data_IF_107427063828
#
_entry.id   IF_107427063828
#
_cell.length_a   1.000
_cell.length_b   1.000
_cell.length_c   1.000
_cell.angle_alpha   90.00
_cell.angle_beta   90.00
_cell.angle_gamma   90.00
#
_symmetry.space_group_name_H-M   'P 1'
#
loop_
_entity.id
_entity.type
_entity.pdbx_description
1 polymer ?
#
# COMPACT_ATOMS: atom_id res chain seq x y z
N UNK A 1 -6.18 -27.18 -11.80
CA UNK A 1 -4.94 -26.39 -12.30
C UNK A 1 -4.05 -25.90 -10.60
N UNK A 2 -3.25 -25.96 -9.95
CA UNK A 2 -2.47 -25.32 -9.37
C UNK A 2 -1.71 -24.37 -9.22
N UNK A 3 -1.58 -23.49 -8.68
CA UNK A 3 -1.00 -22.36 -8.71
C UNK A 3 -0.11 -21.79 -7.71
N UNK A 4 0.83 -21.56 -7.65
CA UNK A 4 1.51 -21.02 -6.48
C UNK A 4 1.95 -19.58 -6.41
N UNK A 5 1.37 -18.91 -5.61
CA UNK A 5 1.96 -17.09 -5.43
C UNK A 5 3.16 -17.19 -4.38
N UNK A 6 4.36 -16.41 -4.86
CA UNK A 6 5.41 -16.29 -4.44
C UNK A 6 5.40 -14.36 -3.91
N UNK A 7 5.01 -14.57 -2.74
CA UNK A 7 4.98 -13.18 -1.20
C UNK A 7 3.54 -12.77 -1.40
N UNK A 8 3.41 -12.27 0.34
CA UNK A 8 2.19 -11.70 1.02
C UNK A 8 2.13 -10.29 1.03
N UNK A 9 2.45 -9.66 -0.05
CA UNK A 9 1.92 -8.54 -0.28
C UNK A 9 0.78 -8.14 -1.10
N UNK A 10 0.54 -6.72 -1.02
CA UNK A 10 -1.08 -6.74 -2.09
C UNK A 10 -1.35 -7.18 -2.91
N UNK A 11 -0.15 -7.31 -4.18
CA UNK A 11 -0.17 -7.56 -4.95
C UNK A 11 -0.01 -9.50 -5.04
N UNK A 12 0.80 -10.23 -4.59
CA UNK A 12 0.59 -11.35 -4.11
C UNK A 12 -0.99 -12.03 -3.49
N UNK A 13 -1.74 -10.96 -2.72
CA UNK A 13 -2.81 -11.70 -2.13
C UNK A 13 -3.89 -10.94 -3.46
N UNK A 14 -3.48 -10.21 -4.49
CA UNK A 14 -4.60 -9.56 -4.83
C UNK A 14 -4.17 -11.07 -6.31
N UNK A 15 -3.25 -11.03 -6.48
CA UNK A 15 -2.97 -12.26 -7.43
C UNK A 15 -3.94 -13.81 -7.29
N UNK A 16 -3.72 -14.11 -5.78
CA UNK A 16 -4.52 -15.19 -5.37
C UNK A 16 -6.14 -15.56 -5.01
N UNK A 17 -6.37 -14.42 -4.90
CA UNK A 17 -7.81 -13.95 -4.69
C UNK A 17 -8.14 -14.03 -6.37
N UNK A 18 -7.45 -13.73 -7.10
CA UNK A 18 -8.38 -13.88 -8.49
C UNK A 18 -7.94 -15.17 -9.34
N UNK A 19 -7.01 -15.82 -8.69
CA UNK A 19 -6.21 -17.19 -9.35
C UNK A 19 -8.02 -18.39 -8.46
N UNK A 20 -8.39 -18.29 -7.15
CA UNK A 20 -9.35 -18.30 -6.36
C UNK A 20 -10.80 -18.14 -6.96
N UNK A 21 -11.25 -17.34 -7.46
CA UNK A 21 -12.17 -16.57 -8.25
C UNK A 21 -12.40 -17.54 -9.36
N UNK A 22 -11.20 -17.63 -9.76
CA UNK A 22 -11.31 -18.47 -11.04
C UNK A 22 -11.25 -19.98 -11.01
N UNK A 23 -11.69 -20.45 -9.86
CA UNK A 23 -11.23 -21.77 -9.47
C UNK A 23 -10.36 -22.73 -9.38
N UNK A 24 -8.99 -21.86 -9.49
CA UNK A 24 -7.81 -22.52 -9.40
C UNK A 24 -7.31 -23.11 -7.77
N UNK A 25 -6.81 -24.27 -7.63
CA UNK A 25 -6.27 -24.61 -6.02
C UNK A 25 -5.03 -23.52 -6.14
N UNK A 26 -4.74 -22.39 -4.70
CA UNK A 26 -4.09 -21.77 -4.78
C UNK A 26 -3.23 -21.83 -3.65
N UNK A 27 -1.85 -21.60 -3.71
CA UNK A 27 -0.71 -21.86 -1.82
C UNK A 27 -0.06 -21.04 -2.47
N UNK A 28 -0.25 -19.79 -1.83
CA UNK A 28 0.75 -18.53 -1.39
C UNK A 28 1.60 -18.50 -0.57
N UNK A 29 3.06 -18.64 -0.61
CA UNK A 29 4.23 -18.91 -0.02
C UNK A 29 4.69 -17.11 0.45
N UNK A 30 4.43 -16.74 1.80
CA UNK A 30 4.97 -15.27 2.36
C UNK A 30 6.22 -15.97 3.35
N UNK A 31 7.03 -15.12 3.25
CA UNK A 31 8.34 -14.83 4.45
C UNK A 31 7.92 -13.74 5.31
N UNK A 32 6.91 -13.31 5.26
CA UNK A 32 6.33 -11.83 6.21
C UNK A 32 5.31 -10.94 5.53
N UNK A 33 4.91 -10.05 6.30
CA UNK A 33 4.08 -9.24 5.73
C UNK A 33 3.93 -7.91 4.67
N UNK A 34 5.80 -7.93 3.82
CA UNK A 34 5.98 -6.98 3.09
C UNK A 34 5.81 -5.60 3.14
N UNK A 35 5.99 -5.27 1.81
CA UNK A 35 6.12 -3.38 1.96
C UNK A 35 4.77 -3.13 2.65
N UNK A 36 3.76 -3.96 1.97
CA UNK A 36 1.80 -3.31 2.36
C UNK A 36 1.89 -2.96 3.95
N UNK A 37 2.36 -3.82 4.97
CA UNK A 37 2.59 -3.22 5.95
C UNK A 37 2.90 -1.86 6.44
N UNK A 38 3.38 -1.65 5.76
CA UNK A 38 3.70 0.01 5.87
C UNK A 38 3.43 0.85 5.38
N UNK A 39 1.66 0.18 4.52
CA UNK A 39 1.22 1.32 4.53
C UNK A 39 0.46 2.58 5.17
N UNK A 40 0.58 3.82 4.81
CA UNK A 40 0.29 4.95 5.84
C UNK A 40 -1.57 4.70 5.52
N UNK A 41 -2.43 4.51 5.12
CA UNK A 41 -3.73 4.59 4.79
C UNK A 41 -4.22 4.42 3.92
N UNK A 42 -3.43 4.93 2.63
CA UNK A 42 -3.85 5.33 1.59
C UNK A 42 -3.89 4.31 0.54
N UNK A 43 -4.64 4.05 -0.93
CA UNK A 43 -4.45 3.05 -1.82
C UNK A 43 -4.21 4.41 -3.45
N UNK A 44 -3.17 5.12 -3.56
CA UNK A 44 -2.41 5.88 -4.24
C UNK A 44 -2.59 5.29 -5.41
N UNK A 45 -3.29 5.46 -6.47
CA UNK A 45 -2.68 4.79 -8.01
C UNK A 45 -1.80 5.97 -8.56
N UNK A 46 -1.78 7.17 -8.16
CA UNK A 46 -1.31 8.33 -9.18
C UNK A 46 -1.26 9.77 -8.02
N UNK A 47 -1.00 9.34 -6.61
CA UNK A 47 -1.16 10.45 -5.65
C UNK A 47 -0.15 11.75 -6.11
N UNK A 48 -0.57 12.64 -6.48
CA UNK A 48 0.75 13.87 -6.55
C UNK A 48 0.92 14.35 -5.73
N UNK A 49 2.21 14.56 -5.21
CA UNK A 49 3.34 15.35 -3.90
C UNK A 49 2.97 17.15 -4.50
N UNK A 50 2.77 17.66 -3.23
CA UNK A 50 3.09 19.06 -3.82
C UNK A 50 4.02 19.75 -3.45
N UNK A 51 4.79 18.36 -2.52
CA UNK A 51 6.65 18.93 -1.83
C UNK A 51 7.61 18.46 -2.97
N UNK A 52 7.61 17.65 -4.40
CA UNK A 52 8.59 16.81 -4.46
C UNK A 52 8.42 17.63 -6.36
N UNK A 53 9.78 17.58 -6.55
CA UNK A 53 10.74 18.03 -7.59
C UNK A 53 10.41 16.84 -8.45
N UNK A 54 9.91 17.34 -9.94
CA UNK A 54 9.53 16.22 -11.01
C UNK A 54 8.34 15.41 -10.72
N UNK A 55 7.49 15.46 -9.98
CA UNK A 55 6.05 14.43 -9.76
C UNK A 55 4.83 14.81 -10.87
N UNK A 56 3.87 14.39 -10.90
CA UNK A 56 2.88 14.94 -11.90
C UNK A 56 2.60 16.20 -11.10
N UNK A 57 2.09 17.29 -11.46
CA UNK A 57 1.35 18.29 -11.07
C UNK A 57 -0.04 18.03 -10.54
N UNK A 58 -0.16 18.91 -9.29
CA UNK A 58 -1.28 18.95 -8.71
C UNK A 58 -2.54 19.57 -9.03
N UNK A 59 -1.93 20.51 -9.78
CA UNK A 59 -3.35 21.35 -10.67
C UNK A 59 -2.68 21.08 -12.00
N UNK A 60 -3.80 21.51 -12.66
CA UNK A 60 -3.78 21.37 -14.40
C UNK A 60 -3.04 23.32 -14.53
N UNK A 61 -2.06 23.74 -15.06
CA UNK A 61 -1.46 24.54 -15.11
C UNK A 61 -1.78 25.76 -16.21
N UNK A 62 -3.11 25.41 -16.64
CA UNK A 62 -4.06 26.46 -17.42
C UNK A 62 -4.73 26.56 -16.79
N UNK A 63 -5.51 25.49 -16.01
CA UNK A 63 -7.08 26.03 -15.34
C UNK A 63 -6.71 26.06 -13.91
N UNK A 64 -5.78 25.64 -13.14
CA UNK A 64 -5.73 26.41 -11.75
C UNK A 64 -6.30 24.90 -11.11
N UNK A 65 -6.89 24.32 -11.47
CA UNK A 65 -7.69 23.20 -10.98
C UNK A 65 -6.86 21.90 -10.37
N UNK A 66 -7.61 21.53 -9.43
CA UNK A 66 -6.92 20.20 -8.98
C UNK A 66 -7.08 19.13 -10.12
N UNK A 67 -6.23 18.34 -10.66
CA UNK A 67 -6.08 16.76 -11.56
C UNK A 67 -6.90 16.16 -10.62
N UNK A 68 -7.65 15.77 -11.36
CA UNK A 68 -8.32 14.06 -10.73
C UNK A 68 -7.59 13.24 -11.46
N UNK A 69 -7.79 12.29 -9.70
CA UNK A 69 -6.84 10.99 -10.08
C UNK A 69 -6.61 10.06 -11.39
N UNK A 70 -8.03 10.47 -12.09
CA UNK A 70 -7.86 9.30 -13.72
C UNK A 70 -7.09 10.22 -14.96
N UNK A 71 -6.77 11.39 -14.35
CA UNK A 71 -5.79 12.68 -15.36
C UNK A 71 -4.36 11.90 -15.12
N UNK A 72 -4.23 12.30 -13.46
CA UNK A 72 -3.11 11.61 -13.00
C UNK A 72 -2.43 10.55 -13.74
N UNK A 73 -3.21 9.32 -13.62
CA UNK A 73 -3.05 7.92 -13.88
C UNK A 73 -2.78 8.07 -15.47
N UNK A 74 -3.34 8.33 -16.26
CA UNK A 74 -2.82 8.67 -17.82
C UNK A 74 -1.55 9.84 -17.73
N UNK A 75 -1.50 10.67 -17.32
CA UNK A 75 -0.04 11.62 -17.02
C UNK A 75 0.79 10.39 -16.50
N UNK A 76 1.09 9.52 -15.70
CA UNK A 76 2.04 8.80 -15.68
C UNK A 76 2.10 7.55 -16.53
N UNK A 77 1.17 6.94 -16.78
CA UNK A 77 1.76 5.94 -18.28
C UNK A 77 2.19 7.09 -19.42
N UNK A 78 1.54 7.78 -19.71
CA UNK A 78 2.16 8.70 -20.79
C UNK A 78 3.46 9.10 -21.03
N UNK A 79 4.12 9.69 -19.81
CA UNK A 79 4.95 10.26 -19.12
C UNK A 79 6.59 9.56 -19.31
N UNK A 80 6.41 7.98 -19.32
CA UNK A 80 7.19 6.61 -18.89
C UNK A 80 6.29 5.64 -19.81
N UNK A 81 6.72 4.99 -20.91
CA UNK A 81 6.09 4.69 -21.60
C UNK A 81 6.43 2.70 -21.22
N UNK A 82 8.06 2.84 -20.41
CA UNK A 82 8.10 1.84 -19.40
C UNK A 82 8.15 1.14 -17.74
N UNK A 83 7.03 2.24 -17.63
CA UNK A 83 6.39 2.24 -16.31
C UNK A 83 5.25 1.04 -16.62
N UNK A 84 5.02 0.42 -15.61
CA UNK A 84 4.32 -0.89 -15.24
C UNK A 84 2.43 -0.61 -15.69
N UNK A 85 2.19 0.68 -15.65
CA UNK A 85 0.85 1.57 -16.29
C UNK A 85 0.48 1.47 -17.43
N UNK A 86 1.55 1.24 -18.34
CA UNK A 86 1.75 1.58 -19.96
C UNK A 86 1.22 0.31 -20.40
N UNK A 87 1.50 -1.02 -19.68
CA UNK A 87 1.25 -2.21 -19.97
C UNK A 87 -0.08 -2.21 -19.50
N UNK A 88 -0.69 -2.42 -18.51
CA UNK A 88 -1.50 -2.75 -18.04
C UNK A 88 -2.84 -1.86 -18.12
N UNK A 89 -2.64 -1.05 -18.84
CA UNK A 89 -3.83 -0.10 -18.86
C UNK A 89 -4.43 0.34 -20.47
N UNK A 90 -3.51 -0.72 -21.80
CA UNK A 90 -3.31 -0.65 -22.71
C UNK A 90 -4.60 -1.25 -23.78
N UNK A 91 -5.63 -1.81 -22.93
CA UNK A 91 -6.79 -2.56 -23.27
C UNK A 91 -7.72 -2.25 -23.04
N UNK A 92 -7.89 -1.11 -22.20
CA UNK A 92 -9.29 -0.75 -21.58
C UNK A 92 -9.45 0.87 -21.35
N UNK A 93 -10.20 1.43 -20.47
CA UNK A 93 -10.06 2.50 -19.95
C UNK A 93 -9.45 2.53 -18.78
N UNK A 94 -8.40 2.73 -18.78
CA UNK A 94 -7.85 3.12 -17.71
C UNK A 94 -8.54 3.75 -15.77
N UNK A 95 -9.61 4.36 -16.39
CA UNK A 95 -10.87 4.41 -15.22
C UNK A 95 -11.63 3.34 -14.61
N UNK A 96 -11.73 2.65 -15.62
CA UNK A 96 -12.64 1.14 -15.59
C UNK A 96 -11.78 -0.04 -14.74
N UNK A 97 -10.61 -0.12 -15.05
CA UNK A 97 -9.56 -0.92 -14.49
C UNK A 97 -9.14 -0.29 -12.97
N UNK A 98 -9.02 0.55 -12.70
CA UNK A 98 -8.81 1.04 -11.28
C UNK A 98 -9.89 0.66 -10.54
N UNK A 99 -11.27 1.28 -11.32
CA UNK A 99 -12.39 1.28 -10.72
C UNK A 99 -13.24 -0.56 -10.14
N UNK A 100 -12.43 -1.22 -10.83
CA UNK A 100 -13.12 -2.43 -11.10
C UNK A 100 -11.89 -3.37 -10.08
N UNK A 101 -10.38 -2.48 -10.10
CA UNK A 101 -9.70 -3.15 -9.05
C UNK A 101 -10.11 -2.76 -7.40
N UNK A 102 -10.72 -1.65 -7.49
CA UNK A 102 -11.07 -1.29 -5.86
C UNK A 102 -11.53 -1.51 -5.44
N UNK A 103 -13.11 -1.53 -6.52
CA UNK A 103 -14.31 -2.96 -5.63
C UNK A 103 -13.73 -3.99 -5.39
N UNK A 104 -12.83 -4.74 -6.17
CA UNK A 104 -12.87 -5.85 -5.97
C UNK A 104 -11.86 -5.72 -4.14
N UNK A 105 -11.03 -5.47 -4.36
CA UNK A 105 -10.10 -4.99 -3.32
C UNK A 105 -11.02 -4.38 -1.76
N UNK A 106 -12.27 -3.52 -2.42
CA UNK A 106 -12.97 -3.08 -1.07
C UNK A 106 -14.13 -4.61 -0.52
N UNK A 107 -14.47 -5.64 -1.98
CA UNK A 107 -14.88 -6.51 -1.25
C UNK A 107 -14.47 -7.39 -0.42
N UNK A 108 -13.12 -7.42 -0.60
CA UNK A 108 -12.41 -8.73 -0.35
C UNK A 108 -12.18 -7.86 1.30
N UNK A 109 -11.88 -7.00 1.52
CA UNK A 109 -10.95 -5.82 3.19
C UNK A 109 -12.83 -5.50 3.70
N UNK A 110 -13.92 -5.29 3.13
CA UNK A 110 -14.84 -4.75 3.70
C UNK A 110 -15.31 -5.93 5.29
N UNK A 111 -15.43 -7.33 4.93
CA UNK A 111 -15.64 -8.17 5.94
C UNK A 111 -14.67 -8.03 7.62
N UNK A 112 -13.41 -7.46 7.14
CA UNK A 112 -12.71 -7.30 7.82
C UNK A 112 -12.83 -5.56 8.73
N UNK A 113 -13.75 -5.26 8.31
CA UNK A 113 -14.36 -3.68 8.52
C UNK A 113 -13.08 -2.62 8.05
N UNK A 114 -12.42 -2.93 7.02
CA UNK A 114 -11.49 -2.04 6.34
C UNK A 114 -12.18 -1.84 4.54
N UNK A 115 -12.55 -0.72 4.40
CA UNK A 115 -13.63 0.06 3.43
C UNK A 115 -12.34 0.60 2.37
N UNK A 116 -12.40 0.62 1.24
CA UNK A 116 -11.60 1.61 0.46
C UNK A 116 -12.75 2.87 0.01
N UNK A 117 -11.94 3.94 0.17
CA UNK A 117 -12.65 5.16 0.37
C UNK A 117 -12.58 6.33 -0.81
N UNK A 118 -13.02 7.19 -1.30
CA UNK A 118 -12.76 7.90 -2.34
C UNK A 118 -13.04 7.88 -3.52
N UNK A 119 -12.25 8.39 -4.67
CA UNK A 119 -13.15 8.26 -6.63
C UNK A 119 -11.87 8.59 -7.15
N UNK A 120 -11.61 8.17 -8.30
CA UNK A 120 -11.24 8.67 -9.12
C UNK A 120 -10.92 9.92 -9.72
N UNK A 121 -12.13 10.48 -9.82
CA UNK A 121 -13.11 12.02 -9.94
C UNK A 121 -12.72 13.23 -9.45
N UNK A 122 -12.22 13.07 -7.78
CA UNK A 122 -11.59 14.13 -6.88
C UNK A 122 -10.67 13.45 -6.21
N UNK A 123 -9.66 14.36 -5.52
CA UNK A 123 -8.93 14.06 -5.17
C UNK A 123 -9.04 14.29 -3.70
N UNK A 124 -8.87 13.76 -2.41
CA UNK A 124 -9.14 13.74 -0.60
C UNK A 124 -7.73 14.41 -0.72
N UNK A 125 -7.50 15.62 0.54
CA UNK A 125 -6.36 15.73 0.81
C UNK A 125 -6.75 15.44 2.64
N UNK A 126 -5.25 14.77 3.01
CA UNK A 126 -5.51 13.96 4.21
C UNK A 126 -4.22 14.21 4.76
N UNK A 127 -4.27 14.81 6.34
CA UNK A 127 -2.88 15.27 7.42
C UNK A 127 -2.64 13.79 7.32
N UNK A 128 -0.98 14.05 7.79
CA UNK A 128 -0.48 12.91 8.20
C UNK A 128 0.15 13.20 10.08
N UNK A 129 0.52 12.29 10.87
CA UNK A 129 0.90 12.89 11.68
C UNK A 129 1.83 14.03 11.97
N UNK A 130 2.58 14.77 10.98
CA UNK A 130 3.31 15.60 11.13
C UNK A 130 2.54 16.94 11.05
N UNK A 131 0.89 16.62 10.26
CA UNK A 131 0.28 17.76 9.60
C UNK A 131 0.39 17.99 8.60
N UNK A 132 1.37 17.38 7.66
CA UNK A 132 1.75 17.69 6.35
C UNK A 132 0.70 17.13 5.62
N UNK A 133 -0.04 18.23 4.37
CA UNK A 133 -0.81 17.60 3.85
C UNK A 133 -0.41 16.54 2.38
N UNK A 134 -1.59 15.86 2.35
CA UNK A 134 -1.41 14.54 1.30
C UNK A 134 -2.14 14.56 0.33
N UNK A 135 -2.04 14.77 -1.33
CA UNK A 135 -2.76 14.43 -2.06
C UNK A 135 -3.29 13.02 -1.90
N UNK A 136 -4.16 12.22 -2.21
CA UNK A 136 -4.88 10.44 -1.95
C UNK A 136 -6.28 10.96 -3.03
N UNK A 137 -5.44 9.36 -3.68
CA UNK A 137 -6.70 9.03 -4.86
C UNK A 137 -7.83 8.40 -4.22
N UNK A 138 -7.51 7.33 -3.19
CA UNK A 138 -8.61 6.07 -2.57
C UNK A 138 -7.21 6.31 -1.11
N UNK A 139 -8.29 5.76 -0.20
CA UNK A 139 -7.41 5.67 1.25
C UNK A 139 -8.84 4.73 1.93
N UNK A 140 -8.02 4.06 3.22
CA UNK A 140 -9.06 3.25 3.87
C UNK A 140 -9.50 3.79 4.77
N UNK A 141 -10.49 2.62 5.25
CA UNK A 141 -11.14 3.29 6.60
C UNK A 141 -10.15 3.79 7.99
N UNK A 142 -10.55 4.67 8.54
CA UNK A 142 -9.73 5.32 9.56
C UNK A 142 -9.29 6.69 8.95
N UNK A 143 -8.08 6.25 7.98
CA UNK A 143 -7.95 7.63 7.39
C UNK A 143 -9.06 8.19 6.59
N UNK A 144 -9.69 7.79 5.68
CA UNK A 144 -10.14 7.83 4.27
C UNK A 144 -11.31 8.80 4.80
N UNK A 145 -12.26 8.59 6.08
CA UNK A 145 -13.08 9.58 6.42
C UNK A 145 -12.60 11.01 6.85
N UNK A 146 -11.38 11.29 6.83
CA UNK A 146 -10.75 12.60 7.36
C UNK A 146 -10.36 13.47 6.15
N UNK A 147 -10.69 14.18 5.00
CA UNK A 147 -10.88 14.73 3.90
C UNK A 147 -10.86 15.86 4.44
N UNK A 148 -9.98 16.58 4.25
CA UNK A 148 -9.71 18.15 5.32
C UNK A 148 -10.48 18.82 3.88
N UNK A 149 -10.80 18.97 2.64
CA UNK A 149 -11.63 20.16 1.84
C UNK A 149 -12.86 19.96 1.76
N UNK A 150 -13.60 19.10 2.51
CA UNK A 150 -15.32 19.34 3.07
C UNK A 150 -15.04 19.47 4.58
N UNK A 151 -14.29 19.49 5.14
CA UNK A 151 -14.31 20.08 7.15
C UNK A 151 -14.75 21.94 7.03
N UNK A 152 -14.96 22.00 8.38
CA UNK A 152 -15.35 23.72 8.19
C UNK A 152 -14.57 24.09 9.54
N UNK A 153 -14.39 23.21 10.88
CA UNK A 153 -13.92 22.87 11.48
C UNK A 153 -13.03 21.58 11.78
N UNK A 154 -11.62 22.11 11.87
CA UNK A 154 -10.42 20.56 11.67
C UNK A 154 -9.54 20.87 13.05
N UNK A 155 -10.23 19.74 14.34
CA UNK A 155 -9.18 19.49 15.16
C UNK A 155 -8.48 18.46 15.49
N UNK A 156 -7.28 18.70 15.58
CA UNK A 156 -6.27 17.69 15.87
C UNK A 156 -6.40 17.12 17.22
N UNK A 157 -6.67 15.85 17.55
CA UNK A 157 -7.20 15.68 19.28
C UNK A 157 -5.96 14.92 19.95
N UNK A 158 -5.18 15.47 21.11
CA UNK A 158 -4.14 15.68 21.53
C UNK A 158 -4.03 14.69 22.79
N UNK A 159 -3.85 13.09 21.92
CA UNK A 159 -4.13 11.79 23.13
C UNK A 159 -3.05 11.92 23.93
N UNK A 160 -3.19 12.44 25.56
CA UNK A 160 -2.33 12.88 26.11
C UNK A 160 -1.10 11.33 26.78
N UNK A 161 -0.23 11.78 26.69
CA UNK A 161 1.03 9.92 27.09
C UNK A 161 1.02 9.33 25.63
N UNK A 162 0.78 9.64 25.14
CA UNK A 162 1.22 8.95 23.36
C UNK A 162 1.90 9.44 22.57
N UNK A 163 3.04 8.53 22.83
CA UNK A 163 4.52 8.79 22.07
C UNK A 163 4.25 8.88 20.21
N UNK A 164 5.45 9.57 19.69
CA UNK A 164 5.43 10.14 18.31
C UNK A 164 4.20 10.73 18.23
N UNK A 165 3.37 11.39 18.32
CA UNK A 165 2.73 12.39 17.91
C UNK A 165 2.45 13.85 18.65
N UNK A 166 2.35 14.69 17.85
CA UNK A 166 2.88 16.49 18.64
C UNK A 166 1.66 17.33 18.30
N UNK A 167 0.28 17.09 18.99
CA UNK A 167 -0.38 17.66 17.91
C UNK A 167 -0.19 19.39 17.46
N UNK A 168 0.77 20.28 18.38
CA UNK A 168 0.69 21.79 18.11
C UNK A 168 1.37 22.17 17.28
N UNK A 169 2.70 21.11 17.46
CA UNK A 169 4.15 21.12 15.89
C UNK A 169 2.66 20.94 14.54
N UNK A 170 2.19 19.79 14.37
CA UNK A 170 1.53 19.09 13.37
C UNK A 170 0.49 20.41 12.93
N UNK A 171 -0.51 20.83 13.86
CA UNK A 171 -1.04 21.93 13.71
C UNK A 171 -0.80 22.72 12.93
N UNK A 172 0.86 23.19 13.21
CA UNK A 172 1.18 24.45 12.69
C UNK A 172 1.68 24.27 11.27
N UNK A 173 2.17 22.82 10.82
CA UNK A 173 2.37 22.76 9.54
C UNK A 173 1.18 22.36 8.66
N UNK A 174 0.33 22.03 9.58
CA UNK A 174 -1.21 21.75 8.82
C UNK A 174 -1.99 22.84 8.04
N UNK A 175 -1.64 24.23 8.96
CA UNK A 175 -1.95 25.80 8.77
C UNK A 175 -1.15 26.34 7.54
N UNK A 176 0.02 26.03 7.44
CA UNK A 176 0.69 26.55 6.34
C UNK A 176 0.15 25.94 5.19
N UNK A 177 0.58 24.18 5.19
CA UNK A 177 0.20 23.33 4.07
C UNK A 177 -1.19 23.76 3.75
N UNK A 178 -2.28 24.13 4.70
CA UNK A 178 -3.69 24.52 3.53
C UNK A 178 -4.26 25.82 3.65
N UNK A 179 -3.19 26.87 3.79
CA UNK A 179 -2.81 27.99 3.32
C UNK A 179 -2.41 28.25 2.16
N UNK A 180 -0.98 27.11 1.71
CA UNK A 180 -0.47 26.66 0.31
C UNK A 180 -1.08 26.31 -0.51
N UNK A 181 -2.56 25.39 -0.32
CA UNK A 181 -3.28 24.75 -1.27
C UNK A 181 -4.80 26.04 -1.34
N UNK A 182 -4.72 26.88 -0.44
CA UNK A 182 -5.56 27.75 -0.93
C UNK A 182 -7.08 27.37 -0.06
N UNK A 183 -6.69 26.36 1.52
CA UNK A 183 -7.65 26.11 2.03
C UNK A 183 -7.84 26.60 3.81
N UNK A 184 -7.24 28.03 3.97
CA UNK A 184 -7.24 28.41 4.79
C UNK A 184 -8.46 29.08 5.25
N UNK A 185 -9.50 29.22 5.08
CA UNK A 185 -10.56 29.75 5.87
C UNK A 185 -11.33 28.55 7.01
N UNK A 186 -10.43 27.81 7.02
CA UNK A 186 -10.95 26.32 8.28
C UNK A 186 -10.68 27.21 9.48
N UNK A 187 -11.52 26.80 10.49
CA UNK A 187 -10.80 27.19 11.82
C UNK A 187 -9.97 25.49 11.98
N UNK A 188 -9.33 25.59 12.98
CA UNK A 188 -8.03 24.94 13.29
C UNK A 188 -7.58 24.72 14.77
N UNK A 189 -8.20 23.62 15.63
CA UNK A 189 -7.99 23.32 17.13
C UNK A 189 -6.81 22.38 17.39
N UNK A 190 -6.07 22.06 18.39
CA UNK A 190 -5.44 21.18 18.92
C UNK A 190 -6.97 20.65 20.21
N UNK A 191 -7.29 19.86 20.34
CA UNK A 191 -8.31 19.38 21.70
C UNK A 191 -7.54 18.41 22.48
N UNK A 192 -7.33 18.14 23.73
CA UNK A 192 -6.47 17.36 24.61
C UNK A 192 -7.51 16.28 24.72
N UNK A 193 -7.25 15.49 24.95
CA UNK A 193 -8.20 14.05 25.22
C UNK A 193 -7.46 13.13 26.50
N UNK A 194 -7.75 13.48 27.56
CA UNK A 194 -7.10 12.68 28.63
C UNK A 194 -7.57 11.23 29.03
N UNK A 195 -6.59 10.27 29.22
CA UNK A 195 -7.04 9.00 28.62
C UNK A 195 -7.36 8.29 30.58
N UNK A 196 -8.84 7.64 30.33
CA UNK A 196 -8.64 6.93 31.73
C UNK A 196 -7.34 6.03 32.32
N UNK A 197 -7.01 6.15 33.78
CA UNK A 197 -6.44 5.24 34.09
C UNK A 197 -5.86 4.01 33.20
N UNK A 198 -6.88 2.77 33.28
CA UNK A 198 -6.52 1.68 32.12
C UNK A 198 -6.34 2.02 30.96
N UNK A 199 -6.55 3.00 30.13
CA UNK A 199 -6.36 3.08 28.61
C UNK A 199 -5.04 4.41 29.03
N UNK A 200 -4.58 5.45 29.54
CA UNK A 200 -3.52 5.92 30.07
C UNK A 200 -2.13 5.13 30.29
N UNK A 201 -2.09 3.25 30.96
CA UNK A 201 -1.13 3.08 31.14
C UNK A 201 -1.04 2.13 29.61
N UNK A 202 -1.93 2.37 28.70
CA UNK A 202 -1.45 1.56 27.56
C UNK A 202 -0.79 2.69 26.44
N UNK A 203 -0.96 3.74 26.66
CA UNK A 203 -0.76 5.30 25.73
C UNK A 203 0.70 4.69 24.88
N UNK A 204 1.51 4.25 26.05
CA UNK A 204 3.35 4.26 25.17
C UNK A 204 3.22 2.87 24.18
N UNK A 205 1.83 2.05 24.21
CA UNK A 205 1.83 1.02 23.55
C UNK A 205 0.70 1.01 22.43
N UNK A 206 0.61 1.60 21.50
CA UNK A 206 -0.42 2.33 20.40
C UNK A 206 -1.05 1.35 20.03
N UNK A 207 -0.56 -0.27 19.81
CA UNK A 207 -1.27 -1.77 19.23
C UNK A 207 -1.93 -1.95 20.33
N UNK A 208 -2.13 -1.96 21.76
CA UNK A 208 -2.43 -2.60 22.75
C UNK A 208 -3.45 -1.40 23.20
N UNK A 209 -3.26 0.21 22.98
CA UNK A 209 -4.64 0.85 22.96
C UNK A 209 -5.54 0.48 21.80
N UNK A 210 -4.82 0.56 20.75
CA UNK A 210 -5.97 0.27 19.38
C UNK A 210 -7.28 -0.85 20.19
N UNK A 211 -6.67 -1.75 20.35
CA UNK A 211 -7.34 -3.17 20.36
C UNK A 211 -7.85 -3.05 21.60
N UNK A 212 -7.58 -2.47 22.79
CA UNK A 212 -8.69 -1.89 24.12
C UNK A 212 -9.34 -0.90 23.38
N UNK A 213 -9.46 -0.03 23.00
CA UNK A 213 -10.88 0.73 22.27
C UNK A 213 -11.59 0.00 21.34
N UNK A 214 -11.57 -1.22 21.08
CA UNK A 214 -12.35 -2.38 20.76
C UNK A 214 -13.27 -2.79 21.63
N UNK A 215 -12.53 -2.64 23.01
CA UNK A 215 -14.13 -2.91 24.38
C UNK A 215 -15.12 -2.42 23.96
N UNK A 216 -16.34 -2.61 24.83
CA UNK A 216 -17.32 -2.14 25.58
C UNK A 216 -16.55 -1.55 26.59
N UNK A 217 -16.16 -1.99 27.80
CA UNK A 217 -15.28 -1.15 29.30
C UNK A 217 -14.69 0.01 28.59
N UNK A 218 -13.47 -0.32 27.68
CA UNK A 218 -12.58 1.07 27.28
C UNK A 218 -13.69 1.94 26.69
N UNK A 219 -14.69 2.01 25.90
CA UNK A 219 -15.38 3.03 25.15
C UNK A 219 -16.63 3.43 26.35
N UNK A 220 -17.13 2.15 27.30
CA UNK A 220 -18.07 2.92 28.31
C UNK A 220 -16.96 3.82 29.35
N UNK A 221 -15.70 3.65 29.32
CA UNK A 221 -15.18 5.13 30.36
C UNK A 221 -14.73 5.57 29.43
N UNK A 222 -14.20 5.71 28.49
CA UNK A 222 -14.33 7.44 27.23
C UNK A 222 -15.27 7.58 26.94
N UNK A 223 -16.24 7.34 27.01
CA UNK A 223 -17.34 8.31 25.95
C UNK A 223 -17.63 9.59 26.76
N UNK A 224 -17.77 9.83 28.11
CA UNK A 224 -18.16 10.46 28.59
C UNK A 224 -17.01 11.67 28.58
N UNK A 225 -15.74 11.59 28.61
CA UNK A 225 -14.36 12.64 28.00
C UNK A 225 -14.36 12.89 26.66
N UNK A 226 -15.11 12.28 25.93
CA UNK A 226 -15.21 13.06 24.34
C UNK A 226 -16.59 13.84 24.00
N UNK A 227 -17.23 13.60 25.12
CA UNK A 227 -18.53 14.77 25.06
C UNK A 227 -18.31 16.52 24.76
N UNK A 228 -17.23 16.82 25.46
CA UNK A 228 -16.47 18.25 25.28
C UNK A 228 -15.81 18.02 24.17
N UNK A 229 -15.66 17.44 23.09
CA UNK A 229 -14.68 18.02 21.81
C UNK A 229 -16.19 18.07 20.86
N UNK A 230 -17.08 17.96 20.94
CA UNK A 230 -18.27 17.61 19.91
C UNK A 230 -18.44 19.05 19.58
N UNK A 231 -18.38 19.46 18.32
CA UNK A 231 -19.43 21.06 17.39
C UNK A 231 -19.58 20.43 16.47
N UNK A 232 -20.66 20.76 16.27
CA UNK A 232 -21.50 20.76 14.06
C UNK A 232 -20.20 21.23 13.29
N UNK A 233 -20.01 20.39 12.17
CA UNK A 233 -18.99 20.91 11.34
C UNK A 233 -18.14 20.36 11.80
N UNK A 234 -17.33 19.69 12.78
CA UNK A 234 -16.51 19.64 13.25
C UNK A 234 -16.08 18.23 12.56
N UNK A 235 -14.32 18.22 12.13
CA UNK A 235 -13.60 16.98 11.67
C UNK A 235 -12.53 16.98 12.79
N UNK A 236 -12.49 15.48 13.52
CA UNK A 236 -11.68 15.17 14.73
C UNK A 236 -10.39 14.04 14.05
N UNK A 237 -9.87 14.60 14.28
CA UNK A 237 -8.67 13.71 13.59
C UNK A 237 -7.59 13.17 14.75
N UNK A 238 -7.89 11.89 14.46
CA UNK A 238 -6.62 10.95 15.83
C UNK A 238 -5.14 10.74 15.55
N UNK A 239 -4.60 10.25 16.29
CA UNK A 239 -3.33 9.70 15.90
C UNK A 239 -3.82 8.34 15.58
N UNK A 240 -3.32 7.30 14.57
CA UNK A 240 -3.90 6.04 13.95
C UNK A 240 -3.77 5.16 15.32
N UNK A 241 -4.52 5.26 16.05
CA UNK A 241 -4.76 4.30 17.14
C UNK A 241 -6.36 3.79 17.36
N UNK A 242 -7.17 4.02 16.72
CA UNK A 242 -8.66 4.14 16.94
C UNK A 242 -9.14 2.48 16.17
N UNK A 243 -8.28 1.78 16.63
CA UNK A 243 -8.97 0.49 16.48
C UNK A 243 -7.58 -0.70 16.09
N UNK A 244 -7.54 -1.69 16.47
CA UNK A 244 -6.24 -2.66 15.73
C UNK A 244 -6.86 -3.56 14.81
N UNK A 245 -7.96 -4.30 14.67
CA UNK A 245 -9.00 -4.96 13.56
C UNK A 245 -10.41 -4.35 13.56
N UNK A 246 -10.67 -3.57 13.88
CA UNK A 246 -12.48 -2.69 13.66
C UNK A 246 -12.53 -1.72 13.98
N UNK A 247 -11.19 -0.88 13.03
CA UNK A 247 -11.47 0.43 13.25
C UNK A 247 -12.74 1.07 13.04
N UNK A 248 -13.49 0.28 11.47
CA UNK A 248 -14.86 0.59 11.34
C UNK A 248 -15.72 1.08 12.68
N UNK A 249 -16.25 -0.17 13.22
CA UNK A 249 -16.64 0.30 15.18
C UNK A 249 -16.14 1.08 16.21
N UNK A 250 -14.90 1.46 15.53
CA UNK A 250 -14.49 2.69 16.86
C UNK A 250 -14.83 4.21 16.17
N UNK A 251 -14.54 4.06 14.84
CA UNK A 251 -15.31 5.27 14.26
C UNK A 251 -16.38 5.71 14.19
N UNK A 252 -17.33 4.48 14.19
CA UNK A 252 -18.55 4.60 13.96
C UNK A 252 -19.13 5.22 15.73
N UNK A 253 -18.73 4.39 16.41
CA UNK A 253 -18.66 4.70 17.75
C UNK A 253 -18.80 6.04 18.61
N UNK A 254 -17.31 6.28 18.29
CA UNK A 254 -16.45 8.48 17.87
C UNK A 254 -17.03 9.25 17.40
N UNK A 255 -18.06 8.99 15.94
CA UNK A 255 -19.15 10.04 15.71
C UNK A 255 -20.30 9.83 16.47
N UNK A 256 -20.79 8.44 16.32
CA UNK A 256 -21.86 8.78 17.60
C UNK A 256 -22.40 9.08 19.21
N UNK A 257 -20.93 8.79 19.71
CA UNK A 257 -20.33 9.45 20.57
C UNK A 257 -20.35 11.29 20.84
N UNK A 258 -19.70 11.73 20.17
CA UNK A 258 -19.01 13.28 19.74
C UNK A 258 -20.14 13.74 18.82
N UNK A 259 -20.95 13.62 17.85
CA UNK A 259 -21.33 13.95 16.61
C UNK A 259 -20.63 14.79 15.64
N UNK A 260 -19.66 14.39 15.45
CA UNK A 260 -18.61 15.13 14.89
C UNK A 260 -18.55 13.73 13.92
N UNK A 261 -17.86 14.31 12.67
CA UNK A 261 -16.86 13.17 11.45
C UNK A 261 -15.56 13.01 12.42
N UNK A 262 -15.42 12.11 12.31
CA UNK A 262 -13.60 11.26 13.35
C UNK A 262 -13.30 10.38 12.04
N UNK A 263 -12.27 10.72 12.16
CA UNK A 263 -10.77 10.35 11.39
C UNK A 263 -9.86 9.83 11.95
N UNK A 264 -8.67 9.14 11.62
CA UNK A 264 -7.65 9.48 11.61
C UNK A 264 -6.42 10.01 10.80
N UNK A 265 -5.51 10.61 11.33
CA UNK A 265 -4.21 10.42 10.73
C UNK A 265 -3.09 10.07 9.77
N UNK A 266 -3.40 10.04 8.74
CA UNK A 266 -2.56 9.24 7.82
C UNK A 266 -0.86 8.52 8.98
N UNK A 267 -0.76 7.02 8.80
CA UNK A 267 -0.15 6.49 10.00
C UNK A 267 1.59 6.67 9.10
N UNK A 268 2.19 6.77 9.83
CA UNK A 268 3.89 6.79 10.03
C UNK A 268 4.61 6.22 10.92
N UNK A 269 5.68 5.74 10.52
CA UNK A 269 6.66 5.18 11.58
C UNK A 269 6.48 6.05 12.68
N UNK A 270 6.63 6.15 14.02
CA UNK A 270 6.71 4.90 14.65
C UNK A 270 4.97 4.09 14.97
N UNK A 271 3.80 5.29 14.37
CA UNK A 271 2.95 4.01 14.23
C UNK A 271 2.17 3.75 13.41
N UNK A 272 2.35 2.91 12.71
CA UNK A 272 2.32 2.19 11.25
C UNK A 272 1.02 1.06 11.11
N UNK A 273 -0.17 1.35 12.35
CA UNK A 273 -1.69 0.95 12.24
C UNK A 273 -1.99 0.20 10.76
N UNK A 274 -2.05 1.43 9.93
CA UNK A 274 -2.72 1.35 9.12
C UNK A 274 -2.06 0.28 7.86
N UNK A 275 -1.32 -0.17 8.07
CA UNK A 275 -0.75 -0.83 7.12
C UNK A 275 -0.90 -2.35 8.04
N UNK A 276 -0.50 -2.56 9.04
CA UNK A 276 -1.10 -3.45 10.15
C UNK A 276 -2.21 -4.24 9.59
N UNK A 277 -3.27 -3.26 9.51
CA UNK A 277 -4.59 -3.35 9.47
C UNK A 277 -5.00 -4.62 8.07
N UNK A 278 -4.26 -2.90 6.83
CA UNK A 278 -4.19 -3.93 5.56
C UNK A 278 -3.65 -4.79 5.56
N UNK A 279 -2.75 -5.83 6.31
CA UNK A 279 -2.46 -6.84 5.74
C UNK A 279 -2.75 -8.04 6.72
N UNK A 280 -3.87 -7.98 7.50
CA UNK A 280 -4.55 -8.55 8.44
C UNK A 280 -5.70 -8.64 7.79
N UNK A 281 -6.42 -7.92 7.35
CA UNK A 281 -7.21 -8.17 6.07
C UNK A 281 -6.97 -8.96 5.12
N UNK A 282 -6.09 -8.61 4.31
CA UNK A 282 -5.73 -9.53 2.94
C UNK A 282 -5.44 -11.09 4.08
N UNK A 283 -5.19 -11.34 5.13
CA UNK A 283 -4.83 -12.48 4.81
C UNK A 283 -5.89 -13.16 5.52
N UNK A 284 -7.04 -12.69 6.48
CA UNK A 284 -8.24 -12.61 6.30
C UNK A 284 -9.13 -13.35 5.18
N UNK A 285 -9.29 -12.23 4.62
CA UNK A 285 -9.67 -12.39 3.21
C UNK A 285 -9.02 -13.96 2.12
N UNK A 286 -7.77 -14.26 2.08
CA UNK A 286 -7.14 -15.36 1.57
C UNK A 286 -7.84 -16.30 2.41
N UNK A 287 -8.26 -16.44 3.63
CA UNK A 287 -8.53 -17.45 4.35
C UNK A 287 -9.61 -17.45 4.25
N UNK A 288 -10.46 -16.39 4.01
CA UNK A 288 -12.48 -16.58 3.48
C UNK A 288 -12.50 -17.64 1.69
N UNK A 289 -11.36 -17.25 1.30
CA UNK A 289 -11.21 -17.68 -0.21
C UNK A 289 -10.99 -19.40 -0.07
N UNK A 290 -10.42 -19.68 0.92
CA UNK A 290 -9.53 -21.00 0.87
C UNK A 290 -8.48 -21.02 -0.03
N UNK A 291 -7.98 -19.98 0.05
CA UNK A 291 -6.29 -19.93 -0.59
C UNK A 291 -5.33 -20.83 1.12
N UNK A 292 -4.43 -21.68 0.35
CA UNK A 292 -3.58 -22.22 1.39
C UNK A 292 -2.17 -20.83 1.22
N UNK A 293 -1.89 -20.87 2.71
CA UNK A 293 -0.96 -19.86 3.02
C UNK A 293 0.07 -20.64 3.71
N UNK A 294 1.49 -20.69 3.26
CA UNK A 294 2.53 -21.12 3.73
C UNK A 294 3.59 -20.22 4.41
N UNK A 295 3.66 -20.21 5.53
CA UNK A 295 4.81 -19.49 6.20
C UNK A 295 6.53 -19.93 5.26
N UNK A 296 7.57 -19.04 4.70
CA UNK A 296 8.53 -19.91 4.28
C UNK A 296 9.27 -18.91 2.99
N UNK A 297 9.98 -19.07 2.67
CA UNK A 297 10.93 -18.65 1.56
C UNK A 297 11.01 -18.94 0.44
N UNK A 298 10.42 -19.27 -0.76
CA UNK A 298 10.92 -19.85 -1.97
C UNK A 298 12.50 -19.31 -2.56
N UNK A 299 12.99 -20.36 -2.53
CA UNK A 299 14.89 -20.42 -2.70
C UNK A 299 14.95 -20.91 -4.04
N UNK A 300 13.78 -22.00 -4.74
CA UNK A 300 14.34 -22.28 -6.12
C UNK A 300 13.04 -22.48 -6.76
N UNK A 301 13.33 -22.36 -8.23
CA UNK A 301 12.23 -22.37 -9.14
C UNK A 301 12.70 -23.62 -10.15
N UNK A 302 12.04 -25.04 -10.14
CA UNK A 302 12.52 -26.20 -10.72
C UNK A 302 11.30 -25.91 -12.32
N UNK A 303 12.43 -26.23 -13.36
CA UNK A 303 11.76 -25.94 -15.28
C UNK A 303 11.81 -27.05 -15.45
N UNK A 304 11.08 -27.04 -16.22
CA UNK A 304 11.16 -27.95 -17.88
C UNK A 304 10.21 -27.46 -18.73
N UNK A 305 10.95 -27.80 -20.07
CA UNK A 305 10.23 -27.73 -21.49
C UNK A 305 10.00 -25.96 -20.84
N UNK A 306 10.81 -25.01 -21.30
CA UNK A 306 10.33 -23.43 -21.02
C UNK A 306 8.97 -23.30 -19.99
N UNK A 307 9.08 -24.48 -19.12
CA UNK A 307 7.79 -23.92 -17.85
C UNK A 307 8.30 -24.13 -16.07
N UNK A 308 7.84 -23.24 -15.48
CA UNK A 308 8.04 -23.85 -14.19
C UNK A 308 6.94 -24.80 -13.75
N UNK A 309 7.80 -26.24 -13.08
CA UNK A 309 6.55 -26.99 -12.67
C UNK A 309 6.79 -27.45 -11.03
N UNK A 310 7.97 -26.88 -10.33
CA UNK A 310 7.45 -26.97 -8.96
C UNK A 310 8.62 -25.75 -8.36
N UNK A 311 8.57 -25.24 -6.87
CA UNK A 311 9.05 -24.65 -6.13
C UNK A 311 9.98 -25.23 -5.11
N UNK A 312 11.10 -24.84 -4.72
CA UNK A 312 11.60 -25.14 -3.62
C UNK A 312 11.11 -23.70 -2.47
N UNK A 313 10.78 -24.55 -0.89
CA UNK A 313 10.34 -23.83 -0.16
C UNK A 313 11.22 -23.86 1.13
N UNK A 314 12.24 -23.14 1.69
CA UNK A 314 12.58 -22.93 2.97
C UNK A 314 11.70 -22.65 4.04
N UNK A 315 11.66 -23.34 5.33
CA UNK A 315 11.16 -22.68 6.59
C UNK A 315 11.60 -21.46 6.77
N UNK A 316 10.47 -20.86 7.95
CA UNK A 316 10.81 -19.81 8.39
C UNK A 316 12.18 -19.71 9.11
N UNK A 317 13.31 -18.89 9.29
CA UNK A 317 14.53 -19.08 10.42
C UNK A 317 15.36 -20.17 9.29
N UNK A 318 15.71 -20.49 8.12
CA UNK A 318 16.40 -21.56 7.70
C UNK A 318 17.67 -20.69 7.12
N UNK A 319 18.56 -21.29 6.96
CA UNK A 319 19.80 -20.61 6.80
C UNK A 319 19.68 -20.45 4.99
N UNK A 320 20.67 -19.35 4.78
CA UNK A 320 20.42 -19.19 3.26
C UNK A 320 21.18 -20.62 2.75
N UNK A 321 20.61 -21.07 1.43
CA UNK A 321 20.99 -22.38 0.65
C UNK A 321 20.31 -23.44 1.22
N UNK A 322 19.77 -23.37 2.45
CA UNK A 322 19.01 -24.35 3.00
C UNK A 322 18.07 -25.29 2.15
N UNK A 323 18.20 -26.72 1.17
CA UNK A 323 16.91 -27.37 0.91
C UNK A 323 15.77 -26.92 0.78
N UNK A 324 15.12 -26.61 0.14
CA UNK A 324 13.62 -26.28 0.64
C UNK A 324 12.70 -27.68 0.01
N UNK A 325 11.34 -27.43 1.09
CA UNK A 325 10.78 -28.96 0.44
C UNK A 325 10.03 -28.13 -0.54
N UNK A 326 9.79 -29.44 -1.66
CA UNK A 326 9.39 -28.61 -2.81
C UNK A 326 7.91 -28.91 -3.48
N UNK A 327 7.16 -28.21 -3.76
CA UNK A 327 5.62 -27.94 -4.29
C UNK A 327 5.87 -27.87 -5.55
N UNK A 328 4.86 -29.04 -6.41
CA UNK A 328 4.72 -29.04 -7.41
C UNK A 328 3.57 -27.11 -8.00
N UNK A 329 3.21 -27.54 -9.52
CA UNK A 329 2.76 -26.30 -9.77
C UNK A 329 2.56 -26.14 -11.29
N UNK A 330 1.33 -26.27 -11.89
CA UNK A 330 0.79 -25.35 -13.27
C UNK A 330 1.37 -23.93 -13.67
N UNK A 331 1.10 -23.10 -12.52
CA UNK A 331 1.40 -21.68 -12.63
C UNK A 331 2.12 -20.47 -11.80
N UNK A 332 3.01 -20.40 -12.04
CA UNK A 332 3.72 -19.35 -11.06
C UNK A 332 3.53 -17.70 -11.33
N UNK A 333 3.22 -17.32 -9.65
CA UNK A 333 3.09 -15.40 -10.00
C UNK A 333 4.48 -15.72 -8.68
N UNK A 334 5.07 -14.76 -9.35
CA UNK A 334 6.38 -13.85 -8.71
C UNK A 334 5.58 -12.57 -8.13
N UNK A 335 5.41 -11.97 -6.62
CA UNK A 335 5.18 -11.11 -5.85
C UNK A 335 5.63 -10.84 -5.54
N UNK A 336 7.15 -11.40 -5.30
CA UNK A 336 8.18 -11.10 -4.17
C UNK A 336 9.00 -9.82 -3.56
N UNK A 337 8.46 -8.55 -4.57
CA UNK A 337 8.66 -7.17 -3.97
C UNK A 337 9.82 -7.03 -4.43
N UNK A 338 10.34 -5.85 -3.99
CA UNK A 338 11.63 -5.35 -4.03
C UNK A 338 12.69 -5.75 -3.19
N UNK A 339 13.39 -4.97 -2.75
CA UNK A 339 14.26 -5.09 -1.48
C UNK A 339 13.32 -5.56 -0.05
N UNK A 340 12.45 -4.85 0.42
CA UNK A 340 11.54 -5.48 1.95
C UNK A 340 11.29 -7.22 1.93
N UNK A 341 10.73 -7.43 0.30
CA UNK A 341 10.08 -8.51 0.19
C UNK A 341 11.28 -9.41 0.01
N UNK A 342 12.61 -9.24 -0.32
CA UNK A 342 13.52 -10.35 -1.47
C UNK A 342 13.32 -10.44 -2.30
N UNK A 343 12.66 -9.82 -3.42
CA UNK A 343 12.59 -9.93 -4.63
C UNK A 343 13.96 -9.78 -5.27
N UNK A 344 14.28 -8.57 -4.99
CA UNK A 344 16.14 -7.64 -5.39
C UNK A 344 16.53 -7.89 -4.56
N UNK A 345 18.04 -8.51 -4.37
CA UNK A 345 18.98 -8.54 -3.35
C UNK A 345 20.28 -7.96 -3.53
N UNK A 346 20.90 -7.99 -2.72
CA UNK A 346 22.52 -7.78 -3.24
C UNK A 346 23.37 -8.92 -3.17
N UNK A 347 23.84 -9.42 -4.10
CA UNK A 347 24.35 -10.94 -4.25
C UNK A 347 26.09 -10.16 -4.44
N UNK A 348 26.73 -10.67 -3.87
CA UNK A 348 28.31 -10.48 -4.08
C UNK A 348 28.19 -9.11 -4.64
N UNK A 349 28.47 -8.09 -3.83
CA UNK A 349 27.82 -6.55 -4.14
C UNK A 349 27.15 -5.85 -5.17
N UNK A 350 26.73 -6.70 -5.69
CA UNK A 350 25.50 -6.54 -7.36
C UNK A 350 23.92 -7.03 -6.89
N UNK A 351 23.05 -5.66 -7.33
CA UNK A 351 21.93 -6.16 -7.77
C UNK A 351 21.44 -7.73 -8.25
N UNK A 352 20.98 -8.20 -8.09
CA UNK A 352 20.09 -9.66 -8.60
C UNK A 352 18.90 -9.87 -8.07
N UNK A 353 18.01 -10.59 -9.14
CA UNK A 353 16.56 -11.12 -8.73
C UNK A 353 17.14 -12.79 -8.56
N UNK A 354 16.99 -12.92 -7.04
CA UNK A 354 17.67 -14.39 -6.42
C UNK A 354 16.72 -16.08 -7.41
N UNK A 355 15.85 -15.63 -7.59
CA UNK A 355 15.14 -17.07 -8.62
C UNK A 355 15.29 -17.07 -10.06
N UNK A 356 15.16 -16.17 -10.99
CA UNK A 356 15.45 -16.67 -12.27
C UNK A 356 16.48 -15.98 -12.77
N UNK A 357 17.89 -15.09 -11.95
CA UNK A 357 18.02 -14.15 -12.44
C UNK A 357 17.53 -13.37 -13.58
N UNK A 358 16.70 -12.37 -13.54
CA UNK A 358 15.76 -11.66 -14.46
C UNK A 358 16.86 -10.59 -14.32
N UNK A 359 16.60 -9.53 -15.87
CA UNK A 359 17.48 -8.15 -16.03
C UNK A 359 16.53 -7.45 -15.25
N UNK A 360 17.33 -6.55 -14.34
CA UNK A 360 16.91 -5.63 -13.49
C UNK A 360 16.64 -4.01 -14.39
N UNK A 361 15.95 -2.89 -14.52
CA UNK A 361 15.94 -1.78 -15.20
C UNK A 361 15.45 -0.68 -14.59
N UNK A 362 16.45 0.74 -14.45
CA UNK A 362 16.18 1.44 -13.85
C UNK A 362 14.78 2.38 -14.62
N UNK A 363 14.01 3.29 -13.94
CA UNK A 363 13.64 4.37 -14.83
C UNK A 363 13.67 4.88 -16.56
N UNK A 364 14.76 5.20 -16.51
CA UNK A 364 15.11 5.11 -18.01
C UNK A 364 15.44 3.69 -19.21
N UNK A 365 14.89 2.55 -18.07
CA UNK A 365 14.89 1.51 -19.09
C UNK A 365 16.84 1.13 -18.94
N UNK A 366 17.81 1.08 -18.64
CA UNK A 366 18.97 1.04 -18.58
C UNK A 366 19.23 0.05 -17.67
N UNK A 367 19.68 -1.06 -18.00
CA UNK A 367 19.88 -2.54 -17.35
C UNK A 367 20.97 -2.30 -15.98
N UNK A 368 20.41 -2.74 -15.00
CA UNK A 368 21.09 -2.04 -13.51
C UNK A 368 21.44 -3.51 -12.72
N UNK A 369 21.09 -4.36 -13.14
CA UNK A 369 21.88 -5.33 -12.12
C UNK A 369 23.06 -5.91 -12.85
N UNK A 370 24.12 -6.45 -11.74
CA UNK A 370 25.51 -6.43 -11.83
C UNK A 370 26.17 -4.93 -11.24
N UNK A 371 25.19 -3.95 -10.96
CA UNK A 371 26.20 -3.01 -10.29
C UNK A 371 25.54 -3.12 -9.05
N UNK A 372 26.28 -2.35 -8.19
CA UNK A 372 26.52 -2.51 -6.68
C UNK A 372 25.55 -1.23 -6.38
N UNK A 373 24.89 -1.68 -5.12
CA UNK A 373 23.73 -0.96 -4.51
C UNK A 373 23.96 0.78 -4.88
N UNK A 374 25.22 1.05 -4.18
CA UNK A 374 25.64 2.49 -4.02
C UNK A 374 25.90 3.12 -5.46
N UNK A 375 26.28 2.81 -6.51
CA UNK A 375 26.10 3.15 -7.67
C UNK A 375 24.57 3.91 -8.34
N UNK A 376 23.91 3.52 -7.48
CA UNK A 376 22.18 3.50 -8.29
C UNK A 376 21.45 4.83 -7.13
N UNK A 377 22.35 5.12 -6.07
CA UNK A 377 22.09 6.33 -5.10
C UNK A 377 22.58 7.60 -5.66
N UNK A 378 21.83 8.26 -5.42
CA UNK A 378 21.86 10.18 -5.79
C UNK A 378 22.29 10.89 -4.41
N UNK A 379 22.91 12.16 -4.40
CA UNK A 379 23.13 12.43 -3.16
C UNK A 379 21.96 13.57 -2.90
N UNK A 380 21.40 13.77 -4.23
CA UNK A 380 19.85 14.45 -4.36
C UNK A 380 18.53 13.55 -3.24
N UNK A 381 18.88 13.44 -2.72
CA UNK A 381 17.28 12.97 -2.09
C UNK A 381 15.99 13.06 -2.97
N UNK A 382 15.57 14.50 -3.32
CA UNK A 382 14.16 14.88 -3.78
C UNK A 382 14.39 14.42 -5.61
N UNK A 383 15.70 13.93 -6.17
CA UNK A 383 15.84 13.72 -7.35
C UNK A 383 15.67 12.17 -7.52
N UNK A 384 16.03 11.85 -8.98
CA UNK A 384 15.66 10.35 -8.97
C UNK A 384 16.40 9.38 -8.62
N UNK A 385 16.15 7.90 -7.92
CA UNK A 385 17.10 7.32 -7.54
C UNK A 385 17.03 5.93 -8.32
N UNK A 386 17.84 5.86 -9.26
CA UNK A 386 17.77 4.31 -10.00
C UNK A 386 17.97 3.24 -9.03
N UNK A 387 17.75 2.95 -8.12
CA UNK A 387 17.80 1.81 -6.94
C UNK A 387 16.35 1.81 -7.02
N UNK A 388 15.77 2.60 -6.69
CA UNK A 388 14.02 2.72 -6.17
C UNK A 388 13.19 2.52 -7.43
N UNK A 389 13.99 2.46 -8.49
CA UNK A 389 12.94 2.10 -10.08
C UNK A 389 13.27 0.52 -10.06
N UNK A 390 14.66 -0.17 -10.15
CA UNK A 390 14.95 -1.29 -9.80
C UNK A 390 14.13 -2.16 -10.01
N UNK A 391 13.74 -2.76 -11.24
CA UNK A 391 12.91 -3.99 -11.27
C UNK A 391 13.10 -4.99 -12.62
N UNK A 392 12.10 -5.85 -12.67
CA UNK A 392 11.93 -6.72 -14.07
C UNK A 392 11.29 -6.27 -14.95
N UNK A 393 11.65 -6.41 -16.11
CA UNK A 393 10.25 -6.15 -17.39
C UNK A 393 9.54 -7.09 -17.85
N UNK A 394 8.57 -7.14 -18.35
CA UNK A 394 7.68 -7.98 -18.66
C UNK A 394 6.90 -7.48 -19.93
N UNK A 395 6.30 -8.80 -20.25
CA UNK A 395 5.33 -8.96 -21.71
C UNK A 395 4.30 -7.93 -21.63
N UNK A 396 3.13 -7.80 -22.54
CA UNK A 396 2.12 -7.54 -22.27
C UNK A 396 0.89 -8.48 -20.85
N UNK A 397 1.38 -10.00 -21.02
CA UNK A 397 1.00 -10.34 -20.50
C UNK A 397 1.38 -10.59 -18.74
N UNK A 398 2.28 -9.97 -18.02
CA UNK A 398 3.23 -9.83 -17.08
C UNK A 398 3.92 -11.12 -17.75
N UNK A 399 4.13 -11.50 -18.16
CA UNK A 399 5.49 -12.92 -18.19
C UNK A 399 6.72 -12.12 -18.12
N UNK A 400 7.33 -12.14 -17.51
CA UNK A 400 8.93 -12.11 -16.87
C UNK A 400 10.09 -11.93 -18.55
N UNK A 401 10.81 -11.00 -18.82
CA UNK A 401 11.67 -11.15 -19.88
C UNK A 401 13.14 -11.44 -19.44
N UNK A 402 13.64 -11.77 -20.48
CA UNK A 402 14.69 -12.70 -19.96
C UNK A 402 15.87 -11.44 -20.81
N UNK A 403 17.68 -11.74 -20.50
CA UNK A 403 17.97 -10.97 -21.37
C UNK A 403 17.95 -10.30 -22.55
N UNK A 404 17.59 -11.34 -23.49
CA UNK A 404 17.44 -11.35 -24.87
C UNK A 404 15.92 -10.76 -25.35
N UNK A 405 14.98 -10.28 -24.05
CA UNK A 405 13.72 -10.21 -24.47
C UNK A 405 13.03 -11.31 -24.51
N UNK A 406 13.31 -12.99 -24.39
CA UNK A 406 12.58 -13.65 -24.80
C UNK A 406 11.82 -13.41 -23.65
N UNK A 407 10.71 -14.96 -23.40
CA UNK A 407 10.15 -15.15 -22.08
C UNK A 407 10.30 -16.88 -21.87
N UNK A 408 11.62 -16.79 -20.80
CA UNK A 408 11.83 -18.07 -20.34
C UNK A 408 10.92 -18.86 -19.79
N UNK A 409 9.60 -18.73 -19.28
CA UNK A 409 8.70 -19.10 -18.73
C UNK A 409 7.54 -19.15 -19.29
N UNK A 410 6.93 -19.74 -19.99
CA UNK A 410 5.39 -19.36 -20.57
C UNK A 410 4.59 -19.44 -19.51
N UNK A 411 4.40 -20.18 -18.09
CA UNK A 411 3.73 -20.26 -17.16
C UNK A 411 3.76 -19.29 -15.98
N UNK A 412 5.07 -18.49 -15.97
CA UNK A 412 5.57 -17.28 -14.90
C UNK A 412 4.57 -16.36 -15.02
N UNK A 413 4.41 -15.32 -14.23
CA UNK A 413 3.60 -14.19 -14.17
C UNK A 413 4.92 -12.66 -13.00
N UNK A 414 4.88 -11.81 -13.21
CA UNK A 414 5.45 -11.02 -12.07
C UNK A 414 4.63 -9.88 -12.27
N UNK A 415 4.56 -9.29 -10.32
CA UNK A 415 3.68 -8.70 -9.98
C UNK A 415 4.47 -7.49 -9.21
N UNK A 416 3.82 -6.53 -9.17
CA UNK A 416 4.12 -5.78 -7.19
C UNK A 416 5.49 -5.09 -8.05
N UNK A 417 6.07 -4.58 -6.61
CA UNK A 417 7.45 -4.12 -6.80
C UNK A 417 8.33 -4.92 -7.38
N UNK A 418 8.32 -6.14 -7.41
CA UNK A 418 9.21 -6.98 -8.36
C UNK A 418 9.37 -6.19 -10.02
N UNK A 419 8.41 -5.27 -10.30
CA UNK A 419 8.73 -4.79 -11.55
C UNK A 419 8.80 -3.79 -11.86
N UNK A 420 9.88 -3.43 -12.45
CA UNK A 420 10.22 -1.98 -12.71
C UNK A 420 10.35 -1.10 -13.24
N UNK A 421 11.17 -0.38 -13.66
CA UNK A 421 10.61 1.31 -14.35
C UNK A 421 10.14 2.07 -13.66
N UNK A 422 9.17 2.16 -12.52
CA UNK A 422 9.01 3.11 -11.89
C UNK A 422 9.36 3.24 -10.06
N UNK A 423 9.49 4.24 -9.76
CA UNK A 423 9.99 4.82 -8.41
C UNK A 423 8.68 4.81 -7.55
N UNK A 424 8.18 3.86 -6.65
CA UNK A 424 6.85 4.23 -6.03
C UNK A 424 6.98 5.29 -5.18
N UNK A 425 7.56 5.72 -4.55
CA UNK A 425 7.73 6.42 -3.57
C UNK A 425 7.98 7.70 -4.46
N UNK A 426 8.34 8.63 -5.54
CA UNK A 426 8.25 9.30 -6.47
C UNK A 426 6.59 9.24 -6.88
N UNK A 427 6.77 8.56 -7.52
CA UNK A 427 5.29 8.36 -8.57
C UNK A 427 4.19 8.32 -7.81
N UNK A 428 4.21 7.46 -6.53
CA UNK A 428 3.09 7.28 -5.02
C UNK A 428 1.75 6.18 -6.04
N UNK A 429 2.89 5.68 -6.87
CA UNK A 429 1.82 4.36 -7.68
C UNK A 429 1.91 2.48 -7.13
N UNK A 430 2.74 2.75 -6.12
CA UNK A 430 3.11 1.73 -5.52
C UNK A 430 1.90 0.44 -5.22
N UNK A 431 1.14 0.70 -3.87
CA UNK A 431 -0.44 0.00 -3.80
C UNK A 431 -1.01 -0.29 -5.17
N UNK A 432 -1.28 1.20 -5.79
CA UNK A 432 -1.91 0.84 -7.37
C UNK A 432 -1.32 0.01 -8.11
N UNK A 433 0.03 0.15 -8.64
CA UNK A 433 1.12 -1.31 -9.69
C UNK A 433 0.87 -2.61 -8.78
N UNK A 434 0.53 -2.20 -7.25
CA UNK A 434 0.96 -3.80 -6.84
C UNK A 434 -0.61 -4.86 -6.93
N UNK A 435 -1.43 -3.35 -6.69
CA UNK A 435 -3.15 -4.18 -6.81
C UNK A 435 -3.75 -4.56 -8.72
N UNK A 436 -3.38 -3.56 -9.27
CA UNK A 436 -3.26 -3.94 -11.17
C UNK A 436 -3.06 -4.96 -11.17
N UNK A 437 -1.45 -4.73 -11.42
CA UNK A 437 -0.86 -5.78 -11.60
C UNK A 437 -0.84 -7.36 -10.95
N UNK A 438 -1.09 -7.29 -9.48
CA UNK A 438 -1.30 -8.13 -8.65
C UNK A 438 -2.73 -9.52 -9.34
N UNK A 439 -3.56 -8.40 -10.14
CA UNK A 439 -5.06 -8.87 -10.34
C UNK A 439 -4.55 -9.30 -11.87
N UNK A 440 -4.10 -8.60 -12.55
CA UNK A 440 -3.83 -9.04 -13.75
C UNK A 440 -2.91 -10.29 -14.05
N UNK A 441 -1.84 -10.64 -13.21
CA UNK A 441 -1.43 -11.55 -13.46
C UNK A 441 -1.79 -13.25 -12.69
N UNK A 442 -2.68 -12.90 -11.41
CA UNK A 442 -3.92 -13.75 -11.64
C UNK A 442 -4.68 -14.12 -12.52
N UNK A 443 -5.33 -13.04 -13.48
CA UNK A 443 -5.81 -13.38 -14.18
C UNK A 443 -5.44 -14.66 -15.62
N UNK A 444 -3.95 -14.29 -15.94
CA UNK A 444 -3.46 -14.61 -17.05
C UNK A 444 -2.65 -15.88 -16.47
N UNK A 445 -2.01 -16.12 -15.21
CA UNK A 445 -2.14 -17.39 -14.58
C UNK A 445 -2.98 -18.22 -14.61
N UNK A 446 -4.39 -18.16 -14.61
CA UNK A 446 -5.70 -18.72 -14.48
C UNK A 446 -6.03 -19.49 -16.16
N UNK A 447 -5.26 -18.99 -17.35
CA UNK A 447 -5.09 -19.74 -18.45
C UNK A 447 -4.27 -20.22 -18.76
N UNK A 448 -3.18 -20.52 -18.04
CA UNK A 448 -2.36 -22.10 -18.31
C UNK A 448 -2.83 -23.21 -17.84
#
# INVERSE_FOLDING_TARGET
MTAVVVGGGLAGCAAALELRERGCEVMLVRAGPGSTAMSWGTLDVAAASPLRRGGLPLRDPTTGRALAPARRLLGVANANTAHPYATLLRSRSPESEVKEAAVALDGWLAPSGLRVLGSLEQTRWLADLRGAVRAADLAFTGAGEGDLASAVEIALVDVLGLGGFEARPALRVLAAELAALGLSRRALRVLRLELPPGLAALASQPARLAAALETAPARDALGPLLRPLAAEGRLLLFPPVLGLERVDRVLAWLSDTTGCRCAELLGAPPLPLAGYRLDRALVAALGRAGVGVRAGRVTSIETEGGRAVGVGIAEPGAPDGAPGAALALDALVLASGRFVGGGIVERDGRLAEPLLDLPLYDLGGRRVDGLAPRRLVRRDYEGEQPLFAAGARTDARLRPLGPDGEVPLVNAFAAGDLLGSFDPARDRTGLGVALLSGRRAGIEAARC
#
